data_IF_510800399710
#
_entry.id   IF_510800399710
#
_cell.length_a   1.000
_cell.length_b   1.000
_cell.length_c   1.000
_cell.angle_alpha   90.00
_cell.angle_beta   90.00
_cell.angle_gamma   90.00
#
_symmetry.space_group_name_H-M   'P 1'
#
loop_
_entity.id
_entity.type
_entity.pdbx_description
1 polymer ?
#
# COMPACT_ATOMS: atom_id res chain seq x y z
N UNK A 1 -20.93 50.80 -31.60
CA UNK A 1 -19.89 49.56 -31.70
C UNK A 1 -19.16 49.68 -30.47
N UNK A 2 -18.77 50.65 -29.57
CA UNK A 2 -17.91 49.92 -28.54
C UNK A 2 -18.94 49.30 -27.32
N UNK A 3 -19.73 49.61 -27.14
CA UNK A 3 -20.69 48.94 -26.61
C UNK A 3 -21.35 47.51 -26.67
N UNK A 4 -21.24 47.07 -27.58
CA UNK A 4 -21.19 45.59 -28.39
C UNK A 4 -19.80 44.87 -27.74
N UNK A 5 -18.60 45.71 -27.85
CA UNK A 5 -17.36 44.81 -27.94
C UNK A 5 -17.08 44.61 -26.26
N UNK A 6 -17.51 46.08 -25.08
CA UNK A 6 -17.71 45.47 -23.91
C UNK A 6 -18.72 44.60 -23.48
N UNK A 7 -19.99 44.57 -23.72
CA UNK A 7 -20.75 43.23 -23.66
C UNK A 7 -20.14 41.83 -24.08
N UNK A 8 -19.73 41.85 -25.29
CA UNK A 8 -18.28 40.73 -25.85
C UNK A 8 -17.49 40.33 -25.04
N UNK A 9 -16.51 41.11 -24.67
CA UNK A 9 -15.40 41.22 -23.59
C UNK A 9 -16.11 40.49 -22.12
N UNK A 10 -17.17 41.28 -21.59
CA UNK A 10 -17.78 40.20 -20.36
C UNK A 10 -18.48 39.14 -20.40
N UNK A 11 -18.88 38.61 -21.57
CA UNK A 11 -19.66 36.90 -22.01
C UNK A 11 -17.83 36.45 -22.10
N UNK A 12 -16.98 37.01 -23.03
CA UNK A 12 -15.81 36.05 -22.88
C UNK A 12 -15.40 36.00 -21.76
N UNK A 13 -14.93 36.77 -20.43
CA UNK A 13 -14.65 36.75 -19.27
C UNK A 13 -15.63 35.69 -18.74
N UNK A 14 -16.62 35.60 -17.90
CA UNK A 14 -17.43 35.02 -18.18
C UNK A 14 -17.35 33.76 -18.47
N UNK A 15 -16.95 33.10 -19.54
CA UNK A 15 -16.81 32.04 -20.01
C UNK A 15 -15.64 31.26 -19.92
N UNK A 16 -14.27 31.92 -20.37
CA UNK A 16 -13.12 31.99 -19.44
C UNK A 16 -12.94 31.97 -17.77
N UNK A 17 -13.80 32.60 -17.08
CA UNK A 17 -13.87 32.22 -15.81
C UNK A 17 -14.43 30.58 -15.51
N UNK A 18 -15.83 30.56 -15.82
CA UNK A 18 -16.35 29.17 -15.94
C UNK A 18 -15.86 28.12 -16.23
N UNK A 19 -15.11 28.50 -17.36
CA UNK A 19 -14.17 27.60 -17.71
C UNK A 19 -12.85 26.72 -17.04
N UNK A 20 -12.00 27.89 -16.64
CA UNK A 20 -11.10 28.10 -15.69
C UNK A 20 -11.27 27.49 -14.49
N UNK A 21 -12.82 27.62 -13.50
CA UNK A 21 -13.05 27.05 -11.91
C UNK A 21 -13.55 25.66 -12.82
N UNK A 22 -13.82 25.45 -13.58
CA UNK A 22 -14.28 23.77 -13.57
C UNK A 22 -13.13 22.84 -14.17
N UNK A 23 -12.00 23.77 -15.01
CA UNK A 23 -10.77 22.91 -15.10
C UNK A 23 -10.16 22.40 -13.58
N UNK A 24 -10.08 23.73 -12.75
CA UNK A 24 -9.26 24.01 -11.39
C UNK A 24 -9.88 22.84 -10.32
N UNK A 25 -11.43 22.69 -10.56
CA UNK A 25 -12.10 21.95 -9.43
C UNK A 25 -11.67 20.19 -9.75
N UNK A 26 -11.68 20.04 -11.28
CA UNK A 26 -10.98 18.34 -11.82
C UNK A 26 -9.99 17.88 -11.41
N UNK A 27 -8.78 19.37 -11.52
CA UNK A 27 -7.69 19.10 -11.19
C UNK A 27 -7.17 18.86 -9.75
N UNK A 28 -8.23 19.59 -8.81
CA UNK A 28 -8.30 19.22 -7.37
C UNK A 28 -8.76 18.06 -7.44
N UNK A 29 -9.86 17.90 -7.63
CA UNK A 29 -9.80 15.99 -7.22
C UNK A 29 -9.28 15.50 -7.53
N UNK A 30 -8.98 15.23 -8.45
CA UNK A 30 -7.84 14.27 -9.20
C UNK A 30 -6.36 13.89 -8.40
N UNK A 31 -6.01 15.90 -7.72
CA UNK A 31 -4.67 15.44 -7.05
C UNK A 31 -5.12 15.12 -5.32
N UNK A 32 -6.28 15.19 -5.10
CA UNK A 32 -6.85 15.04 -4.01
C UNK A 32 -7.06 13.24 -4.22
N UNK A 33 -7.26 12.50 -4.86
CA UNK A 33 -7.53 11.13 -5.12
C UNK A 33 -5.67 10.84 -5.28
N UNK A 34 -5.24 11.10 -6.04
CA UNK A 34 -3.77 10.73 -6.44
C UNK A 34 -3.22 10.50 -4.90
N UNK A 35 -3.57 11.66 -3.95
CA UNK A 35 -2.57 11.74 -2.89
C UNK A 35 -3.46 10.51 -1.85
N UNK A 36 -4.64 10.16 -1.78
CA UNK A 36 -5.40 9.18 -1.07
C UNK A 36 -4.52 8.18 -1.66
N UNK A 37 -4.33 7.82 -2.77
CA UNK A 37 -3.81 5.98 -3.39
C UNK A 37 -2.43 6.08 -2.65
N UNK A 38 -1.49 7.28 -2.82
CA UNK A 38 -0.42 7.48 -2.56
C UNK A 38 0.04 6.86 -0.54
N UNK A 39 -1.13 7.80 -0.03
CA UNK A 39 -1.13 7.18 1.17
C UNK A 39 -1.23 6.17 1.82
N UNK A 40 -2.76 5.41 1.00
CA UNK A 40 -2.95 3.79 1.33
C UNK A 40 -1.83 2.82 0.69
N UNK A 41 -1.18 3.23 -0.56
CA UNK A 41 0.29 2.29 -1.08
C UNK A 41 0.89 2.72 -0.11
N UNK A 42 1.69 3.64 0.97
CA UNK A 42 2.59 3.99 1.37
C UNK A 42 2.27 3.32 3.04
N UNK A 43 1.09 3.10 3.65
CA UNK A 43 0.47 2.24 4.43
C UNK A 43 0.87 0.67 4.42
N UNK A 44 0.51 0.35 3.45
CA UNK A 44 0.84 -0.94 3.10
C UNK A 44 2.04 -1.30 2.34
N UNK A 45 2.73 -0.64 2.11
CA UNK A 45 4.35 -1.39 2.19
C UNK A 45 4.75 -0.70 3.38
N UNK A 46 4.14 -0.02 4.17
CA UNK A 46 4.60 0.33 5.76
C UNK A 46 4.43 -1.18 6.62
N UNK A 47 3.14 -1.29 6.82
CA UNK A 47 2.82 -2.78 7.45
C UNK A 47 3.25 -4.10 6.87
N UNK A 48 3.79 -4.16 5.57
CA UNK A 48 4.25 -5.32 5.00
C UNK A 48 5.95 -5.14 5.70
N UNK A 49 7.08 -3.91 5.18
CA UNK A 49 7.71 -4.19 5.84
C UNK A 49 8.25 -4.34 7.56
N UNK A 50 6.90 -4.19 8.35
CA UNK A 50 7.15 -4.42 9.55
C UNK A 50 7.17 -5.76 9.68
N UNK A 51 5.93 -6.34 9.15
CA UNK A 51 5.99 -7.79 8.97
C UNK A 51 7.09 -8.79 8.78
N UNK A 52 8.33 -8.38 7.60
CA UNK A 52 9.22 -8.57 6.98
C UNK A 52 10.34 -8.98 8.35
N UNK A 53 10.58 -7.46 8.34
CA UNK A 53 11.22 -7.06 9.88
C UNK A 53 10.68 -8.12 10.60
N UNK A 54 9.95 -8.73 11.27
CA UNK A 54 9.59 -9.14 12.21
C UNK A 54 10.39 -10.66 11.74
N UNK A 55 10.22 -11.54 10.71
CA UNK A 55 10.60 -12.34 10.47
C UNK A 55 11.90 -12.57 10.47
N UNK A 56 12.43 -11.59 9.80
CA UNK A 56 14.34 -10.98 9.92
C UNK A 56 14.82 -10.76 11.45
N UNK A 57 14.04 -10.72 12.21
CA UNK A 57 14.73 -10.57 13.64
C UNK A 57 14.49 -12.07 14.07
N UNK A 58 13.51 -12.38 13.96
CA UNK A 58 13.52 -13.89 14.42
C UNK A 58 14.03 -14.69 13.75
N UNK A 59 14.95 -14.84 12.76
CA UNK A 59 15.51 -15.73 12.31
C UNK A 59 17.10 -15.24 12.80
N UNK A 60 17.59 -14.01 12.73
CA UNK A 60 18.91 -13.64 13.08
C UNK A 60 18.81 -14.19 14.70
N UNK A 61 17.48 -14.25 15.61
CA UNK A 61 17.47 -14.69 16.89
C UNK A 61 17.69 -16.26 16.82
N UNK A 62 17.06 -16.73 16.18
CA UNK A 62 17.02 -18.30 16.06
C UNK A 62 18.58 -18.99 15.68
N UNK A 63 19.06 -17.94 14.85
CA UNK A 63 20.96 -18.26 14.46
C UNK A 63 21.59 -17.58 15.62
N UNK A 64 21.21 -17.07 16.14
CA UNK A 64 22.12 -16.53 17.88
C UNK A 64 23.15 -15.05 17.81
N UNK A 65 22.68 -14.84 15.81
CA UNK A 65 22.98 -13.07 15.86
C UNK A 65 22.56 -11.90 16.84
N UNK A 66 21.59 -12.49 17.67
CA UNK A 66 20.83 -11.11 18.38
C UNK A 66 21.06 -12.08 19.51
N UNK A 67 20.78 -11.28 20.43
CA UNK A 67 20.00 -10.96 22.07
C UNK A 67 18.21 -11.26 21.67
N UNK A 68 17.63 -11.65 22.32
CA UNK A 68 15.91 -11.78 21.91
C UNK A 68 15.12 -10.52 22.12
N UNK A 69 15.00 -10.21 20.90
CA UNK A 69 14.44 -8.74 20.66
C UNK A 69 12.99 -9.19 20.19
N UNK A 70 12.41 -10.39 19.67
CA UNK A 70 11.04 -10.57 19.40
C UNK A 70 10.19 -10.89 20.04
N UNK A 71 10.86 -11.05 21.84
CA UNK A 71 9.99 -11.17 22.71
C UNK A 71 9.33 -9.99 23.33
N UNK A 72 9.53 -8.83 22.85
CA UNK A 72 9.22 -7.51 23.28
C UNK A 72 7.78 -7.29 22.97
N UNK A 73 6.87 -7.04 24.08
CA UNK A 73 5.41 -6.79 23.82
C UNK A 73 5.08 -5.60 22.63
N UNK A 74 6.22 -4.86 22.72
CA UNK A 74 6.39 -3.47 21.83
C UNK A 74 5.85 -3.80 19.83
N UNK A 75 7.09 -4.92 20.01
CA UNK A 75 7.32 -5.40 18.57
C UNK A 75 6.71 -6.33 18.28
N UNK A 76 5.83 -7.22 18.69
CA UNK A 76 5.18 -8.52 18.76
C UNK A 76 3.23 -7.19 18.80
N UNK A 77 3.27 -6.29 19.55
CA UNK A 77 2.40 -5.13 19.12
C UNK A 77 2.16 -4.69 17.62
N UNK A 78 3.28 -4.17 17.28
CA UNK A 78 3.56 -3.93 16.09
C UNK A 78 2.72 -4.99 14.99
N UNK A 79 3.78 -6.04 14.49
CA UNK A 79 3.42 -7.21 14.20
C UNK A 79 1.52 -7.17 14.32
N UNK A 80 1.45 -7.63 14.84
CA UNK A 80 0.18 -7.63 15.12
C UNK A 80 -1.09 -6.41 15.00
N UNK A 81 -0.52 -5.27 14.90
CA UNK A 81 -1.66 -4.19 14.61
C UNK A 81 -1.39 -4.29 12.71
N UNK A 82 -0.14 -4.43 12.12
CA UNK A 82 0.61 -4.01 11.07
C UNK A 82 -0.18 -5.32 9.88
N UNK A 83 -0.70 -7.03 10.82
CA UNK A 83 -1.33 -7.91 10.20
C UNK A 83 -2.74 -7.53 10.35
N UNK A 84 -3.75 -6.97 11.08
CA UNK A 84 -4.73 -6.84 10.82
C UNK A 84 -5.03 -5.59 10.44
N UNK A 85 -4.28 -4.79 10.26
CA UNK A 85 -4.35 -3.44 9.03
C UNK A 85 -4.22 -3.83 7.48
N UNK A 86 -3.20 -4.71 6.88
CA UNK A 86 -3.19 -5.49 5.97
C UNK A 86 -5.20 -6.76 6.04
N UNK A 87 -4.53 -7.21 6.74
CA UNK A 87 -6.37 -7.76 6.86
C UNK A 87 -7.41 -7.24 6.38
N UNK A 88 -7.55 -6.28 7.21
CA UNK A 88 -8.53 -5.38 6.70
C UNK A 88 -9.15 -5.12 5.28
N UNK A 89 -7.59 -4.14 4.69
CA UNK A 89 -7.06 -3.65 2.89
C UNK A 89 -7.50 -5.17 1.97
N UNK A 90 -7.41 -6.16 2.56
CA UNK A 90 -7.76 -7.16 1.82
C UNK A 90 -9.42 -8.05 1.56
N UNK A 91 -9.85 -7.54 2.97
CA UNK A 91 -11.38 -7.74 2.57
C UNK A 91 -12.18 -6.61 2.70
N UNK A 92 -11.54 -5.66 2.31
CA UNK A 92 -11.92 -4.19 1.48
C UNK A 92 -11.93 -4.28 0.07
N UNK A 93 -12.66 -4.26 -0.61
CA UNK A 93 -13.26 -3.81 -1.85
C UNK A 93 -13.35 -2.18 -2.14
N UNK A 94 -11.36 -1.94 -1.64
CA UNK A 94 -11.43 -0.44 -1.88
C UNK A 94 -11.17 -0.12 -3.16
N UNK A 95 -12.42 0.51 -3.48
CA UNK A 95 -12.82 1.44 -5.07
C UNK A 95 -11.26 2.21 -5.42
N UNK A 96 -10.30 2.89 -4.89
CA UNK A 96 -9.49 3.74 -4.78
C UNK A 96 -7.85 2.81 -5.01
N UNK A 97 -7.68 1.13 -4.71
CA UNK A 97 -6.79 0.81 -4.88
C UNK A 97 -6.65 -0.30 -6.16
N UNK A 98 -5.49 -0.43 -6.44
CA UNK A 98 -5.79 -1.70 -7.78
C UNK A 98 -6.16 -2.87 -6.99
N UNK A 99 -7.09 -3.34 -7.91
CA UNK A 99 -7.69 -4.74 -6.85
C UNK A 99 -7.13 -5.79 -7.00
N UNK A 100 -5.84 -5.85 -7.92
CA UNK A 100 -4.59 -6.74 -7.68
C UNK A 100 -3.79 -6.62 -6.22
N UNK A 101 -3.95 -5.79 -5.86
CA UNK A 101 -3.31 -5.35 -4.25
C UNK A 101 -3.87 -6.40 -3.18
N UNK A 102 -5.71 -6.44 -3.36
CA UNK A 102 -6.39 -7.56 -2.33
C UNK A 102 -5.86 -8.47 -2.91
N UNK A 103 -5.83 -9.06 -4.19
CA UNK A 103 -4.94 -10.49 -4.70
C UNK A 103 -3.91 -11.27 -4.14
N UNK A 104 -2.97 -10.56 -3.84
CA UNK A 104 -1.62 -10.44 -3.93
C UNK A 104 -1.70 -10.59 -2.04
N UNK A 105 -2.42 -9.71 -1.39
CA UNK A 105 -2.17 -9.56 -0.15
C UNK A 105 -2.97 -11.18 0.57
N UNK A 106 -4.68 -11.65 -0.49
CA UNK A 106 -5.02 -13.04 0.42
C UNK A 106 -4.69 -13.87 -0.32
N UNK A 107 -3.51 -13.99 -1.84
CA UNK A 107 -2.66 -15.28 -1.86
C UNK A 107 -1.30 -15.29 -1.01
N UNK A 108 -0.81 -13.87 -0.34
CA UNK A 108 -0.12 -13.81 1.29
C UNK A 108 -0.66 -14.53 2.61
N UNK A 109 -1.80 -14.28 2.58
CA UNK A 109 -2.51 -14.61 3.82
C UNK A 109 -2.97 -16.24 3.76
N UNK A 110 -3.48 -17.16 2.55
CA UNK A 110 -3.68 -18.14 2.04
C UNK A 110 -2.30 -19.28 2.58
N UNK A 111 -1.06 -18.41 2.21
CA UNK A 111 0.42 -19.41 1.98
C UNK A 111 -0.11 -18.98 3.58
N UNK A 112 0.27 -17.83 4.35
CA UNK A 112 0.70 -18.10 5.79
C UNK A 112 -0.19 -19.29 6.30
N UNK A 113 -1.37 -19.07 6.20
CA UNK A 113 -2.16 -20.87 6.80
C UNK A 113 -1.89 -21.63 6.47
N UNK A 114 -0.79 -22.17 5.42
CA UNK A 114 -0.87 -23.48 4.47
C UNK A 114 0.51 -23.73 4.90
N UNK A 115 0.86 -24.52 5.87
CA UNK A 115 2.07 -25.15 5.69
C UNK A 115 2.54 -25.97 4.90
N UNK A 116 3.97 -25.97 4.67
CA UNK A 116 4.80 -26.85 4.01
C UNK A 116 4.77 -28.20 4.76
N UNK A 117 5.55 -29.24 3.99
CA UNK A 117 5.36 -30.39 4.91
C UNK A 117 6.36 -30.39 5.68
N UNK A 118 7.75 -29.77 5.62
CA UNK A 118 8.87 -29.42 6.53
C UNK A 118 8.22 -28.88 7.94
N UNK A 119 7.45 -27.91 7.24
CA UNK A 119 6.87 -26.48 8.75
C UNK A 119 5.22 -27.59 9.56
N UNK A 120 4.83 -28.71 8.60
CA UNK A 120 4.19 -29.18 9.83
C UNK A 120 5.12 -30.41 10.04
N UNK A 121 6.13 -30.77 10.03
CA UNK A 121 7.20 -31.78 10.91
C UNK A 121 8.05 -31.05 11.71
N UNK A 122 8.15 -29.80 12.09
CA UNK A 122 8.39 -28.93 13.04
C UNK A 122 9.25 -28.12 12.76
N UNK A 123 9.78 -27.91 11.27
CA UNK A 123 10.88 -27.30 10.74
C UNK A 123 10.57 -25.82 11.15
N UNK A 124 10.63 -24.85 11.98
CA UNK A 124 10.41 -23.52 11.97
C UNK A 124 11.52 -22.44 10.92
N UNK A 125 12.53 -22.86 11.03
CA UNK A 125 13.52 -22.28 10.19
C UNK A 125 13.10 -21.97 9.08
N UNK A 126 12.40 -23.29 8.14
CA UNK A 126 11.75 -22.73 6.83
C UNK A 126 10.35 -21.98 6.91
N UNK A 127 10.09 -22.33 8.10
CA UNK A 127 8.82 -21.20 8.12
C UNK A 127 8.83 -19.82 8.36
N UNK A 128 10.29 -19.58 8.87
CA UNK A 128 10.52 -18.10 8.90
C UNK A 128 11.00 -17.73 7.96
N UNK A 129 11.70 -18.12 7.20
CA UNK A 129 12.81 -18.12 5.78
C UNK A 129 11.16 -17.99 4.94
N UNK A 130 10.58 -18.64 4.79
CA UNK A 130 9.31 -18.99 3.14
C UNK A 130 8.72 -17.35 3.96
N UNK A 131 8.10 -17.33 4.85
CA UNK A 131 7.65 -15.92 5.39
C UNK A 131 8.11 -14.77 5.27
N UNK A 132 9.35 -14.50 5.31
CA UNK A 132 10.07 -13.34 4.90
C UNK A 132 10.03 -13.08 3.52
N UNK A 133 10.32 -14.18 2.79
CA UNK A 133 10.36 -14.73 1.27
C UNK A 133 9.18 -13.87 0.85
N UNK A 134 7.69 -14.43 0.59
CA UNK A 134 6.80 -14.15 0.61
C UNK A 134 6.44 -13.16 0.58
N UNK A 135 6.64 -12.12 1.99
CA UNK A 135 6.14 -10.75 2.34
C UNK A 135 7.24 -9.52 1.50
N UNK A 136 8.13 -10.42 1.05
CA UNK A 136 9.16 -9.54 0.31
C UNK A 136 9.02 -9.19 -0.93
N UNK A 137 8.25 -10.83 -1.79
CA UNK A 137 7.41 -10.64 -2.85
C UNK A 137 6.83 -9.66 -3.21
N UNK A 138 5.63 -10.10 -1.75
CA UNK A 138 4.15 -9.50 -1.59
C UNK A 138 4.45 -7.75 -2.32
N UNK A 139 4.85 -7.13 -1.10
CA UNK A 139 5.79 -5.86 -1.09
C UNK A 139 6.29 -6.03 -2.43
N UNK A 140 7.27 -6.11 -3.16
CA UNK A 140 7.50 -5.96 -4.47
C UNK A 140 6.86 -5.22 -5.44
N UNK A 141 6.15 -6.62 -5.58
CA UNK A 141 4.44 -6.77 -6.69
C UNK A 141 3.67 -5.52 -6.34
N UNK A 142 3.84 -5.27 -5.32
CA UNK A 142 2.44 -4.19 -4.54
C UNK A 142 3.51 -2.48 -5.04
N UNK A 143 4.29 -2.13 -4.70
CA UNK A 143 5.37 -1.38 -5.40
C UNK A 143 5.30 -1.65 -6.43
N UNK A 144 5.38 -2.26 -7.35
CA UNK A 144 5.33 -2.25 -8.77
C UNK A 144 3.93 -1.73 -9.45
N UNK A 145 2.90 -1.98 -8.83
CA UNK A 145 1.39 -1.69 -8.80
C UNK A 145 1.37 -0.61 -8.64
N UNK A 146 1.79 0.17 -7.61
CA UNK A 146 1.84 1.65 -6.73
C UNK A 146 2.39 2.47 -7.78
N UNK A 147 3.56 2.01 -8.60
CA UNK A 147 4.39 3.00 -9.13
C UNK A 147 3.34 2.88 -10.59
N UNK A 148 2.86 1.81 -10.92
CA UNK A 148 1.94 2.22 -12.41
C UNK A 148 0.80 3.07 -11.82
N UNK A 149 0.41 2.58 -10.76
CA UNK A 149 -1.39 3.31 -10.97
C UNK A 149 -0.91 4.95 -10.32
N UNK A 150 -0.31 5.37 -9.48
CA UNK A 150 0.20 6.42 -9.42
C UNK A 150 0.95 7.19 -10.31
N UNK A 151 1.46 6.39 -11.35
CA UNK A 151 2.01 7.65 -13.03
C UNK A 151 3.68 7.98 -12.22
N UNK A 152 4.28 7.38 -11.38
CA UNK A 152 5.50 7.31 -10.79
C UNK A 152 6.39 7.14 -11.99
N UNK A 153 7.03 7.89 -12.62
CA UNK A 153 8.59 7.54 -13.75
C UNK A 153 9.65 6.80 -13.10
N UNK A 154 10.30 5.65 -13.22
CA UNK A 154 10.96 5.63 -12.71
C UNK A 154 12.84 6.20 -13.04
#
# INVERSE_FOLDING_TARGET
MEYIYIIVNFIISIIVAVVTAKIAIKDFYRQEIWLRKESKYSEIIGNLSILQKYYGDMFDEFVGESESIVDDDLIKKKYNTSLRELELVTFSNGFMLNPKVSDILSQLFYSARNKTENERMGDFVSYIDRMYGEIRDSKEKIIEIAKKDLKVKN
#
